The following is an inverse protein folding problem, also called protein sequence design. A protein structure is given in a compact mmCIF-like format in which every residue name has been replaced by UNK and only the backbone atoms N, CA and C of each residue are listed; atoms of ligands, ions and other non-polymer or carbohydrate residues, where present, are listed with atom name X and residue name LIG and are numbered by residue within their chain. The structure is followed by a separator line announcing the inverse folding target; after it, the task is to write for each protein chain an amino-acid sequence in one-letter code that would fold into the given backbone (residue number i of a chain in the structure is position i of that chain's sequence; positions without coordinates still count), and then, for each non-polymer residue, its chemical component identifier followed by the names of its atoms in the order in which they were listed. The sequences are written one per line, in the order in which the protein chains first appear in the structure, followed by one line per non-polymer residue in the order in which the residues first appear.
data_IF_581723435103
#
_entry.id   IF_581723435103
#
_cell.length_a   1.000
_cell.length_b   1.000
_cell.length_c   1.000
_cell.angle_alpha   90.00
_cell.angle_beta   90.00
_cell.angle_gamma   90.00
#
_symmetry.space_group_name_H-M   'P 1'
#
loop_
_entity.id
_entity.type
_entity.pdbx_description
1 polymer ?
#
# COMPACT_ATOMS: atom_id res chain seq x y z
N UNK A 1 78.63 -6.11 3.80
CA UNK A 1 77.67 -6.34 3.40
C UNK A 1 76.17 -6.62 3.79
N UNK A 2 75.28 -5.29 4.07
CA UNK A 2 74.47 -5.13 4.68
C UNK A 2 73.08 -5.57 3.89
N UNK A 3 72.60 -7.00 3.81
CA UNK A 3 71.01 -6.60 3.36
C UNK A 3 69.96 -5.77 3.61
N UNK A 4 68.31 -5.98 3.57
CA UNK A 4 67.85 -5.19 4.32
C UNK A 4 67.27 -4.41 4.14
N UNK A 5 67.05 -3.06 3.19
CA UNK A 5 66.04 -1.87 3.52
C UNK A 5 64.89 -2.14 2.36
N UNK A 6 65.31 -2.65 1.33
CA UNK A 6 64.35 -2.70 -0.20
C UNK A 6 63.00 -3.76 0.69
N UNK A 7 62.84 -4.58 1.43
CA UNK A 7 61.77 -5.30 1.55
C UNK A 7 60.64 -4.99 2.49
N UNK A 8 60.68 -3.94 3.34
CA UNK A 8 59.55 -3.37 4.09
C UNK A 8 59.36 -2.12 3.32
N UNK A 9 59.70 -1.25 2.17
CA UNK A 9 58.89 -0.36 1.14
C UNK A 9 58.39 -1.19 0.68
N UNK A 10 58.58 -2.50 -0.18
CA UNK A 10 57.80 -2.98 -1.25
C UNK A 10 56.24 -3.57 -0.13
N UNK A 11 56.22 -4.19 1.24
CA UNK A 11 54.91 -4.47 1.74
C UNK A 11 54.31 -3.03 2.56
N UNK A 12 55.01 -2.73 2.96
CA UNK A 12 54.40 -1.28 3.18
C UNK A 12 53.30 -0.69 2.18
N UNK A 13 54.41 -0.62 0.80
CA UNK A 13 53.26 -0.08 -0.28
C UNK A 13 52.52 -0.61 -1.11
N UNK A 14 52.26 -2.04 -0.83
CA UNK A 14 51.41 -3.21 -1.00
C UNK A 14 50.02 -2.91 0.01
N UNK A 15 50.50 -2.54 1.00
CA UNK A 15 49.21 -2.44 2.07
C UNK A 15 48.52 -1.01 2.13
N UNK A 16 49.40 0.08 1.76
CA UNK A 16 48.96 1.43 1.77
C UNK A 16 48.21 1.63 -0.16
N UNK A 17 48.31 0.67 -1.20
CA UNK A 17 47.51 0.05 -2.40
C UNK A 17 46.62 -0.26 -1.96
N UNK A 18 46.40 -1.55 -1.14
CA UNK A 18 45.39 -2.22 -1.32
C UNK A 18 44.18 -1.67 0.19
N UNK A 19 44.85 -0.96 1.04
CA UNK A 19 43.42 -0.02 1.79
C UNK A 19 43.39 1.25 0.68
N UNK A 20 44.13 1.93 -0.18
CA UNK A 20 43.11 3.08 -0.96
C UNK A 20 42.35 1.94 -2.05
N UNK A 21 42.62 1.15 -2.61
CA UNK A 21 42.03 0.13 -3.33
C UNK A 21 40.22 -0.44 -2.97
N UNK A 22 40.40 -0.98 -1.39
CA UNK A 22 39.26 -0.95 -0.87
C UNK A 22 38.54 0.42 -0.72
N UNK A 23 38.84 1.61 -0.22
CA UNK A 23 38.79 2.71 0.19
C UNK A 23 37.87 2.96 -1.03
N UNK A 24 38.44 3.07 -1.98
CA UNK A 24 37.87 3.48 -3.82
C UNK A 24 36.87 2.68 -3.72
N UNK A 25 36.91 1.04 -3.56
CA UNK A 25 35.67 0.21 -4.05
C UNK A 25 34.35 0.58 -3.15
N UNK A 26 34.82 1.33 -1.46
CA UNK A 26 33.44 1.50 -0.75
C UNK A 26 32.90 2.81 -1.07
N UNK A 27 33.64 3.65 -1.70
CA UNK A 27 33.53 4.80 -2.06
C UNK A 27 32.06 4.65 -3.52
N UNK A 28 33.09 3.70 -4.25
CA UNK A 28 32.22 3.74 -5.52
C UNK A 28 30.60 2.94 -5.41
N UNK A 29 30.49 2.47 -4.29
CA UNK A 29 29.12 1.50 -3.86
C UNK A 29 28.54 2.23 -3.29
N UNK A 30 29.17 3.07 -2.32
CA UNK A 30 28.37 4.38 -1.49
C UNK A 30 27.64 5.25 -2.61
N UNK A 31 28.06 5.34 -3.64
CA UNK A 31 28.13 6.49 -5.24
C UNK A 31 26.66 6.21 -5.60
N UNK A 32 27.28 4.33 -6.22
CA UNK A 32 26.34 3.85 -7.34
C UNK A 32 24.80 3.12 -6.46
N UNK A 33 24.35 3.23 -4.99
CA UNK A 33 23.84 2.40 -4.42
C UNK A 33 22.44 3.66 -4.53
N UNK A 34 21.77 4.86 -4.52
CA UNK A 34 21.17 5.73 -4.98
C UNK A 34 20.39 5.35 -5.93
N UNK A 35 21.37 5.08 -7.15
CA UNK A 35 19.98 5.29 -9.04
C UNK A 35 19.29 3.69 -8.71
N UNK A 36 19.14 2.59 -7.71
CA UNK A 36 18.26 1.34 -7.96
C UNK A 36 16.98 1.95 -7.25
N UNK A 37 16.81 3.02 -6.42
CA UNK A 37 15.99 2.99 -5.87
C UNK A 37 14.54 4.05 -6.78
N UNK A 38 14.84 4.71 -8.10
CA UNK A 38 13.60 4.74 -8.91
C UNK A 38 13.55 3.52 -9.93
N UNK A 39 12.59 2.46 -9.24
CA UNK A 39 12.01 1.63 -9.66
C UNK A 39 10.87 2.46 -10.30
N UNK A 40 10.99 2.77 -11.57
CA UNK A 40 9.31 2.36 -12.61
C UNK A 40 8.59 3.83 -12.40
N UNK A 41 8.69 4.63 -12.97
CA UNK A 41 7.18 5.45 -13.92
C UNK A 41 6.19 4.99 -13.89
N UNK A 42 4.99 6.62 -13.55
CA UNK A 42 3.99 6.31 -13.36
C UNK A 42 3.01 4.79 -14.16
N UNK A 43 2.30 4.15 -13.54
CA UNK A 43 1.32 3.07 -14.27
C UNK A 43 0.60 4.09 -15.33
N UNK A 44 0.85 3.80 -15.71
CA UNK A 44 -0.14 4.44 -17.62
C UNK A 44 -1.31 2.85 -16.92
N UNK A 45 -2.40 3.63 -16.43
CA UNK A 45 -3.62 2.60 -15.69
C UNK A 45 -3.90 2.98 -16.96
N UNK A 46 -4.35 1.92 -17.94
CA UNK A 46 -5.02 1.26 -19.02
C UNK A 46 -6.90 1.95 -18.98
N UNK A 47 -7.23 2.89 -18.95
CA UNK A 47 -8.76 3.22 -18.93
C UNK A 47 -9.25 1.93 -19.89
N UNK A 48 -9.73 1.38 -19.08
CA UNK A 48 -10.35 0.10 -19.26
C UNK A 48 -11.82 0.70 -19.50
N UNK A 49 -12.18 1.38 -21.00
CA UNK A 49 -13.82 1.36 -20.88
C UNK A 49 -14.90 0.57 -19.65
N UNK A 50 -15.09 1.48 -19.02
CA UNK A 50 -16.14 0.44 -18.12
C UNK A 50 -17.11 -0.75 -19.23
N UNK A 51 -16.70 -2.17 -18.88
CA UNK A 51 -17.88 -2.85 -19.52
C UNK A 51 -18.79 -1.91 -19.15
N UNK A 52 -20.62 -2.09 -20.08
CA UNK A 52 -22.03 -1.74 -18.88
C UNK A 52 -22.19 -2.71 -18.37
N UNK A 53 -21.49 -2.56 -16.88
CA UNK A 53 -21.49 -3.68 -16.04
C UNK A 53 -23.49 -3.61 -15.56
N UNK A 54 -24.00 -4.60 -15.27
CA UNK A 54 -25.28 -4.95 -15.53
C UNK A 54 -25.55 -3.74 -14.33
N UNK A 55 -26.54 -3.34 -14.59
CA UNK A 55 -27.21 -1.87 -13.39
C UNK A 55 -27.22 -2.36 -11.87
N UNK A 56 -26.51 -2.27 -11.19
CA UNK A 56 -26.76 -2.71 -9.89
C UNK A 56 -27.95 -2.45 -9.53
N UNK A 57 -28.55 -3.51 -9.70
CA UNK A 57 -29.52 -3.59 -8.12
C UNK A 57 -29.30 -3.93 -6.69
N UNK A 58 -29.79 -2.63 -6.27
CA UNK A 58 -30.04 -2.42 -5.07
C UNK A 58 -30.71 -3.47 -4.17
N UNK A 59 -29.84 -4.10 -4.10
CA UNK A 59 -30.40 -5.81 -2.79
C UNK A 59 -29.96 -5.25 -1.62
N UNK A 60 -31.12 -5.44 -0.66
CA UNK A 60 -31.29 -5.13 0.87
C UNK A 60 -30.25 -5.83 1.71
N UNK A 61 -30.40 -7.11 1.09
CA UNK A 61 -29.86 -8.60 2.08
C UNK A 61 -28.31 -7.93 1.99
N UNK A 62 -27.66 -7.41 1.42
CA UNK A 62 -26.16 -6.26 1.24
C UNK A 62 -25.46 -5.90 2.51
N UNK A 63 -26.91 -5.09 3.42
CA UNK A 63 -26.78 -4.65 4.25
C UNK A 63 -26.29 -6.38 5.61
N UNK A 64 -26.79 -7.08 5.47
CA UNK A 64 -26.37 -7.71 6.51
C UNK A 64 -25.34 -8.22 6.38
N UNK A 65 -24.32 -8.61 7.69
CA UNK A 65 -23.14 -9.45 7.54
C UNK A 65 -22.35 -10.14 6.59
N UNK A 66 -21.62 -10.29 6.10
CA UNK A 66 -21.26 -11.33 5.07
C UNK A 66 -20.92 -12.54 5.24
N UNK A 67 -21.89 -13.41 4.23
CA UNK A 67 -21.62 -14.77 4.49
C UNK A 67 -20.13 -15.01 3.47
N UNK A 68 -19.45 -15.45 4.62
CA UNK A 68 -18.21 -15.73 4.09
C UNK A 68 -17.42 -17.29 3.90
N UNK A 69 -17.16 -17.49 2.52
CA UNK A 69 -17.11 -19.16 2.73
C UNK A 69 -16.22 -19.73 3.85
N UNK A 70 -16.57 -20.91 4.06
CA UNK A 70 -15.87 -21.66 5.44
C UNK A 70 -14.31 -22.36 4.77
N UNK A 71 -13.48 -21.85 3.47
CA UNK A 71 -12.32 -22.24 3.25
C UNK A 71 -11.52 -21.05 2.86
N UNK A 72 -12.33 -19.43 2.83
CA UNK A 72 -11.36 -18.47 2.78
C UNK A 72 -10.52 -18.15 3.77
N UNK A 73 -9.56 -17.65 3.13
CA UNK A 73 -8.24 -17.23 4.36
C UNK A 73 -8.81 -16.59 5.28
N UNK A 74 -8.34 -16.34 6.36
CA UNK A 74 -8.45 -16.03 7.82
C UNK A 74 -8.42 -14.25 7.73
N UNK A 75 -7.30 -13.95 6.61
CA UNK A 75 -7.51 -12.40 6.53
C UNK A 75 -8.22 -11.50 5.36
N UNK A 76 -8.94 -12.31 4.52
CA UNK A 76 -9.98 -12.33 3.84
C UNK A 76 -11.23 -12.13 4.95
N UNK A 77 -11.54 -13.22 5.75
CA UNK A 77 -12.84 -13.18 6.36
C UNK A 77 -12.84 -11.79 7.55
N UNK A 78 -11.74 -11.85 8.00
CA UNK A 78 -11.31 -10.54 9.18
C UNK A 78 -11.26 -9.09 7.91
N UNK A 79 -11.12 -8.63 7.09
CA UNK A 79 -11.06 -8.00 6.22
C UNK A 79 -12.64 -7.70 5.93
N UNK A 80 -12.97 -8.59 5.48
CA UNK A 80 -14.80 -8.62 5.11
C UNK A 80 -15.58 -8.32 6.22
N UNK A 81 -15.08 -8.37 6.83
CA UNK A 81 -16.24 -7.95 9.04
C UNK A 81 -15.83 -6.22 8.96
N UNK A 82 -14.20 -5.90 8.94
CA UNK A 82 -14.03 -4.67 9.35
C UNK A 82 -14.50 -3.86 7.94
N UNK A 83 -14.43 -4.60 7.30
CA UNK A 83 -15.06 -3.42 6.12
C UNK A 83 -16.83 -3.69 5.83
N UNK A 84 -17.71 -4.34 6.08
CA UNK A 84 -19.17 -4.02 6.28
C UNK A 84 -19.17 -3.45 7.72
N UNK A 85 -18.51 -3.72 8.68
CA UNK A 85 -18.35 -2.54 10.00
C UNK A 85 -18.62 -1.56 10.27
N UNK A 86 -17.35 -0.42 9.65
CA UNK A 86 -17.02 0.18 9.85
C UNK A 86 -16.92 1.07 8.51
N UNK A 87 -16.69 0.38 7.28
CA UNK A 87 -15.80 1.46 5.76
C UNK A 87 -17.64 1.34 4.78
N UNK A 88 -18.20 0.28 4.93
CA UNK A 88 -19.04 0.00 3.96
C UNK A 88 -20.48 0.96 3.80
N UNK A 89 -20.77 1.85 5.25
CA UNK A 89 -21.37 2.49 5.18
C UNK A 89 -21.20 4.00 4.19
N UNK A 90 -19.89 3.94 4.39
CA UNK A 90 -19.31 5.44 3.89
C UNK A 90 -18.50 5.05 2.33
N UNK A 91 -18.01 4.19 2.03
CA UNK A 91 -17.72 3.55 0.68
C UNK A 91 -18.67 2.76 -0.19
N UNK A 92 -19.69 2.68 0.35
CA UNK A 92 -20.83 1.18 -0.41
C UNK A 92 -19.91 -0.28 -0.07
N UNK A 93 -21.17 -0.86 -0.48
CA UNK A 93 -20.54 -2.16 -0.41
C UNK A 93 -19.76 -2.63 -1.28
N UNK A 94 -19.43 -2.40 -2.39
CA UNK A 94 -18.99 -2.49 -4.18
C UNK A 94 -17.57 -1.22 -4.32
N UNK A 95 -17.72 -0.19 -3.21
CA UNK A 95 -16.79 0.84 -3.05
C UNK A 95 -17.20 1.39 -4.08
N UNK A 96 -18.31 2.22 -4.32
CA UNK A 96 -18.97 3.20 -5.36
C UNK A 96 -18.92 4.53 -4.55
N UNK A 97 -18.54 4.42 -3.17
CA UNK A 97 -19.12 5.42 -2.20
C UNK A 97 -20.26 5.67 -2.26
N UNK A 98 -20.93 7.04 -2.14
CA UNK A 98 -22.23 7.15 -1.44
C UNK A 98 -23.12 8.05 -2.50
N UNK A 99 -23.13 6.82 -3.50
CA UNK A 99 -24.41 7.01 -4.48
C UNK A 99 -25.38 7.19 -3.79
N UNK A 100 -25.98 8.19 -4.43
CA UNK A 100 -28.21 8.46 -4.03
C UNK A 100 -28.65 7.03 -3.91
N UNK A 101 -28.57 6.19 -4.56
CA UNK A 101 -28.64 4.72 -4.39
C UNK A 101 -28.18 3.71 -2.98
N UNK A 102 -27.13 4.24 -3.40
CA UNK A 102 -26.64 3.68 -1.72
C UNK A 102 -26.86 3.91 -0.48
N UNK A 103 -27.26 5.46 -0.53
CA UNK A 103 -28.22 6.20 0.57
C UNK A 103 -28.80 5.94 1.22
N UNK A 104 -29.71 5.29 0.05
CA UNK A 104 -31.55 5.16 0.33
C UNK A 104 -31.67 3.58 0.62
N UNK A 105 -30.02 2.67 0.53
CA UNK A 105 -30.12 1.83 1.62
C UNK A 105 -30.60 2.06 2.76
N UNK A 106 -30.36 2.51 3.59
CA UNK A 106 -30.09 2.90 4.74
C UNK A 106 -31.66 3.38 5.41
N UNK A 107 -32.46 3.83 4.46
CA UNK A 107 -33.65 4.24 4.38
C UNK A 107 -33.62 5.75 4.97
N UNK A 108 -35.07 6.93 5.13
CA UNK A 108 -34.73 7.92 4.61
C UNK A 108 -34.35 8.81 5.89
N UNK A 109 -34.18 8.28 6.62
CA UNK A 109 -33.56 8.91 8.27
C UNK A 109 -32.58 8.96 8.51
N UNK A 110 -31.41 7.78 7.99
CA UNK A 110 -29.76 7.40 8.31
C UNK A 110 -28.92 7.57 6.57
N UNK A 111 -30.12 7.82 5.55
CA UNK A 111 -29.77 8.46 4.34
C UNK A 111 -28.54 9.69 4.41
N UNK A 112 -28.80 9.82 5.45
CA UNK A 112 -27.50 11.10 5.64
C UNK A 112 -27.26 11.69 6.61
N UNK A 113 -26.58 10.53 7.35
CA UNK A 113 -25.64 9.96 7.92
C UNK A 113 -24.75 10.74 8.90
N UNK A 114 -24.73 12.40 8.20
CA UNK A 114 -23.60 13.39 8.05
C UNK A 114 -24.57 14.23 9.05
N UNK A 115 -26.05 14.15 8.53
CA UNK A 115 -26.91 15.51 9.43
C UNK A 115 -27.17 15.53 10.34
N UNK A 116 -27.80 13.44 11.31
CA UNK A 116 -28.37 13.46 12.04
C UNK A 116 -27.82 13.20 13.33
N UNK A 117 -28.12 13.90 14.27
CA UNK A 117 -27.31 14.08 15.66
C UNK A 117 -26.93 12.36 16.09
N UNK A 118 -26.84 11.23 15.52
CA UNK A 118 -26.64 10.26 16.13
C UNK A 118 -25.17 10.08 15.49
N UNK A 119 -24.93 10.78 14.11
CA UNK A 119 -23.06 11.09 13.82
C UNK A 119 -23.22 12.42 13.54
N UNK A 120 -24.36 13.46 13.71
CA UNK A 120 -23.71 14.83 13.47
C UNK A 120 -23.27 15.81 14.80
N UNK A 121 -23.33 16.99 14.99
CA UNK A 121 -23.09 17.59 16.21
C UNK A 121 -23.74 17.24 17.13
N UNK A 122 -24.72 17.00 17.34
CA UNK A 122 -25.82 17.08 18.34
C UNK A 122 -25.67 15.76 19.13
N UNK A 123 -24.61 14.92 18.62
CA UNK A 123 -24.52 13.64 19.32
C UNK A 123 -23.87 13.34 20.53
N UNK A 124 -24.37 12.67 21.63
CA UNK A 124 -24.14 12.68 22.83
C UNK A 124 -22.58 12.14 23.11
#
# INVERSE_FOLDING_TARGET
MPPTVKHKSCLSQHRHLLVISIAILLLTVSLLAPLRAQASSPIIQSTSTPSAQPTPTFDPQRLEKPVIAAGSPEQLKKGSEIYWAICMSCHGDHGQGLTSEWRSAYGAEESNCWQSGCHGADYP
#
